data_IF_676047856015
#
_entry.id   IF_676047856015
#
_cell.length_a   1.000
_cell.length_b   1.000
_cell.length_c   1.000
_cell.angle_alpha   90.00
_cell.angle_beta   90.00
_cell.angle_gamma   90.00
#
_symmetry.space_group_name_H-M   'P 1'
#
loop_
_entity.id
_entity.type
_entity.pdbx_description
1 polymer ?
#
# COMPACT_ATOMS: atom_id res chain seq x y z
N UNK A 1 21.52 -10.52 18.34
CA UNK A 1 21.20 -9.42 19.41
C UNK A 1 22.06 -7.96 18.81
N UNK A 2 21.68 -6.93 18.77
CA UNK A 2 22.61 -5.58 18.46
C UNK A 2 22.39 -5.08 20.27
N UNK A 3 23.02 -3.97 19.98
CA UNK A 3 23.68 -3.24 21.43
C UNK A 3 24.02 -2.38 21.31
N UNK A 4 23.76 -1.04 21.47
CA UNK A 4 24.15 0.37 21.75
C UNK A 4 23.96 0.71 22.91
N UNK A 5 25.17 1.80 23.37
CA UNK A 5 24.72 2.84 24.12
C UNK A 5 24.44 3.98 23.57
N UNK A 6 23.63 4.67 23.99
CA UNK A 6 23.16 6.31 23.72
C UNK A 6 23.32 7.06 24.70
N UNK A 7 24.29 7.97 24.27
CA UNK A 7 24.22 9.30 25.41
C UNK A 7 23.33 10.36 25.17
N UNK A 8 22.52 10.64 26.00
CA UNK A 8 21.56 11.24 25.89
C UNK A 8 21.71 12.96 26.62
N UNK A 9 20.87 13.85 25.79
CA UNK A 9 20.96 15.41 26.09
C UNK A 9 20.78 15.85 27.75
N UNK A 10 21.60 16.82 28.11
CA UNK A 10 21.24 17.65 29.30
C UNK A 10 20.26 18.33 29.30
N UNK A 11 18.96 18.14 30.25
CA UNK A 11 17.90 19.00 29.95
C UNK A 11 17.05 18.61 29.16
N UNK A 12 16.85 17.52 28.72
CA UNK A 12 15.95 16.82 27.80
C UNK A 12 14.76 16.63 28.53
N UNK A 13 13.08 17.10 27.54
CA UNK A 13 11.91 16.22 27.90
C UNK A 13 12.33 14.74 28.19
N UNK A 14 10.69 14.25 28.34
CA UNK A 14 10.62 12.49 28.31
C UNK A 14 10.45 12.51 27.13
N UNK A 15 11.18 11.37 27.18
CA UNK A 15 11.61 10.82 25.78
C UNK A 15 10.94 9.43 25.55
N UNK A 16 10.61 9.02 24.39
CA UNK A 16 10.02 7.74 23.94
C UNK A 16 11.05 7.47 23.05
N UNK A 17 10.41 5.91 22.70
CA UNK A 17 11.44 5.02 22.00
C UNK A 17 10.17 4.75 20.76
N UNK A 18 10.20 5.12 19.41
CA UNK A 18 9.30 4.60 18.50
C UNK A 18 10.05 3.38 17.73
N UNK A 19 9.48 1.84 17.96
CA UNK A 19 9.84 0.70 17.53
C UNK A 19 9.09 0.82 16.51
N UNK A 20 9.25 0.86 15.14
CA UNK A 20 8.84 0.29 13.85
C UNK A 20 8.70 -0.89 13.54
N UNK A 21 7.61 -1.83 12.58
CA UNK A 21 7.48 -2.60 12.63
C UNK A 21 8.98 -4.03 12.26
N UNK A 22 9.10 -4.47 13.11
CA UNK A 22 10.25 -5.53 13.00
C UNK A 22 9.73 -6.92 11.90
N UNK A 23 10.00 -7.97 10.88
CA UNK A 23 10.14 -8.90 10.05
C UNK A 23 9.61 -10.38 11.11
N UNK A 24 9.71 -10.16 12.66
CA UNK A 24 9.35 -11.46 13.70
C UNK A 24 9.32 -10.80 15.06
N UNK A 25 9.47 -11.48 15.80
CA UNK A 25 9.61 -10.97 17.21
C UNK A 25 10.77 -10.22 18.06
N UNK A 26 11.00 -9.24 18.79
CA UNK A 26 11.90 -9.20 19.68
C UNK A 26 11.59 -8.69 21.18
N UNK A 27 12.23 -8.48 21.46
CA UNK A 27 12.69 -7.73 23.08
C UNK A 27 13.35 -6.59 23.41
N UNK A 28 12.91 -5.43 23.59
CA UNK A 28 14.05 -4.29 23.73
C UNK A 28 14.14 -3.85 25.20
N UNK A 29 15.18 -4.10 25.14
CA UNK A 29 15.87 -3.48 27.07
C UNK A 29 16.26 -1.99 27.02
N UNK A 30 16.25 -1.84 27.91
CA UNK A 30 16.98 -0.49 28.36
C UNK A 30 17.28 -0.30 29.82
N UNK A 31 18.75 -0.70 30.03
CA UNK A 31 19.83 -1.06 30.45
C UNK A 31 18.92 -2.37 30.83
N UNK A 32 18.83 -2.79 31.83
CA UNK A 32 18.41 -4.22 32.38
C UNK A 32 16.75 -4.33 32.78
N UNK A 33 15.74 -3.21 32.18
CA UNK A 33 14.10 -3.09 32.07
C UNK A 33 13.96 -3.29 30.70
N UNK A 34 12.98 -4.36 30.15
CA UNK A 34 12.43 -4.91 29.36
C UNK A 34 11.37 -3.44 28.89
N UNK A 35 11.41 -3.01 28.05
CA UNK A 35 10.62 -1.65 27.36
C UNK A 35 9.81 -1.77 26.24
N UNK A 36 10.01 -2.92 25.90
CA UNK A 36 9.23 -3.29 24.30
C UNK A 36 9.53 -4.56 24.11
N UNK A 37 8.41 -5.65 23.58
CA UNK A 37 8.68 -6.44 22.64
C UNK A 37 7.28 -6.39 22.15
N UNK A 38 7.60 -7.50 21.13
CA UNK A 38 7.06 -8.14 19.94
C UNK A 38 6.54 -9.79 19.93
N UNK A 39 5.79 -10.66 20.15
CA UNK A 39 6.16 -12.19 19.64
C UNK A 39 6.38 -12.51 21.23
N UNK A 40 6.90 -13.85 20.85
CA UNK A 40 7.91 -14.10 21.90
C UNK A 40 9.54 -14.96 21.28
N UNK A 41 10.46 -14.19 21.77
CA UNK A 41 11.83 -14.38 21.27
C UNK A 41 12.14 -15.60 21.61
N UNK A 42 12.33 -16.75 20.71
CA UNK A 42 13.13 -18.17 21.03
C UNK A 42 14.43 -18.31 20.48
N UNK A 43 15.72 -19.26 20.57
CA UNK A 43 16.33 -19.48 20.80
C UNK A 43 16.50 -21.06 19.38
N UNK A 44 15.18 -21.16 18.95
CA UNK A 44 14.83 -22.42 18.14
C UNK A 44 13.23 -21.48 17.81
N UNK A 45 12.71 -22.72 16.44
CA UNK A 45 12.04 -21.82 15.57
C UNK A 45 10.36 -22.51 16.32
N UNK A 46 10.39 -23.42 17.20
CA UNK A 46 9.19 -24.18 18.00
C UNK A 46 9.23 -23.12 19.03
N UNK A 47 10.05 -22.54 19.63
CA UNK A 47 9.48 -20.96 21.13
C UNK A 47 9.46 -19.79 20.36
N UNK A 48 9.72 -19.53 18.94
CA UNK A 48 9.47 -18.37 18.55
C UNK A 48 8.33 -17.83 18.30
N UNK A 49 7.84 -16.86 18.47
CA UNK A 49 6.36 -16.63 18.15
C UNK A 49 6.39 -15.15 17.21
N UNK A 50 6.30 -14.67 15.64
CA UNK A 50 6.49 -13.68 15.21
C UNK A 50 5.24 -12.42 15.73
N UNK A 51 5.14 -11.52 15.33
CA UNK A 51 3.91 -10.45 16.10
C UNK A 51 4.18 -9.27 15.38
N UNK A 52 3.80 -8.62 14.71
CA UNK A 52 3.73 -7.39 13.73
C UNK A 52 3.16 -6.12 14.76
N UNK A 53 4.06 -5.48 15.46
CA UNK A 53 3.33 -4.43 16.09
C UNK A 53 4.01 -3.33 16.58
N UNK A 54 4.40 -2.15 15.63
CA UNK A 54 4.46 -1.08 16.28
C UNK A 54 4.38 -0.50 17.24
N UNK A 55 5.43 0.13 17.97
CA UNK A 55 4.54 0.85 19.04
C UNK A 55 5.49 1.89 19.60
N UNK A 56 4.71 3.01 20.40
CA UNK A 56 5.80 4.14 21.29
C UNK A 56 5.73 3.86 22.81
N UNK A 57 7.16 3.74 23.15
CA UNK A 57 7.40 3.05 24.25
C UNK A 57 8.45 4.14 24.94
N UNK A 58 7.98 4.64 26.61
CA UNK A 58 8.69 5.59 27.00
C UNK A 58 10.08 4.99 27.64
N UNK A 59 11.06 5.97 27.05
CA UNK A 59 12.30 5.64 27.63
C UNK A 59 12.73 6.01 29.16
N UNK A 60 13.21 4.44 29.85
CA UNK A 60 13.19 5.03 31.30
C UNK A 60 15.25 6.04 31.55
N UNK A 61 14.99 6.76 30.91
CA UNK A 61 16.31 7.53 30.88
C UNK A 61 16.65 8.67 32.36
N UNK A 62 17.33 6.96 33.68
CA UNK A 62 17.31 8.05 34.31
C UNK A 62 18.95 8.42 34.69
N UNK A 63 19.69 8.17 33.87
CA UNK A 63 21.21 8.55 33.54
C UNK A 63 21.62 9.80 32.58
N UNK A 64 22.63 10.32 32.34
CA UNK A 64 23.59 10.84 30.80
C UNK A 64 23.16 9.91 29.83
N UNK A 65 23.19 8.36 29.86
CA UNK A 65 23.91 7.49 28.93
C UNK A 65 22.61 6.24 29.49
N UNK A 66 21.99 5.44 27.93
CA UNK A 66 21.37 4.40 28.28
C UNK A 66 21.66 3.31 27.61
N UNK A 67 21.50 1.88 27.73
CA UNK A 67 22.25 0.88 27.15
C UNK A 67 21.03 0.05 26.31
N UNK A 68 21.09 0.57 25.00
CA UNK A 68 19.90 -0.36 24.43
C UNK A 68 20.29 -1.75 23.79
N UNK A 69 19.36 -2.56 24.42
CA UNK A 69 19.81 -3.94 24.27
C UNK A 69 18.49 -4.74 23.03
N UNK A 70 18.77 -4.79 22.04
CA UNK A 70 17.41 -5.22 20.83
C UNK A 70 17.67 -6.63 20.65
N UNK A 71 17.30 -7.61 20.84
CA UNK A 71 16.90 -9.06 20.59
C UNK A 71 16.30 -9.55 19.77
N UNK A 72 16.30 -9.81 18.55
CA UNK A 72 15.89 -10.65 17.42
C UNK A 72 15.86 -12.07 17.17
N UNK A 73 14.68 -12.23 17.15
CA UNK A 73 14.74 -14.16 16.51
C UNK A 73 13.58 -14.49 15.54
N UNK A 74 14.35 -14.31 14.33
CA UNK A 74 13.26 -14.85 12.77
C UNK A 74 13.76 -16.26 12.58
N UNK A 75 12.82 -17.24 12.72
CA UNK A 75 12.36 -18.34 12.02
C UNK A 75 11.48 -18.32 11.05
N UNK A 76 10.30 -17.55 10.93
CA UNK A 76 9.31 -17.97 10.22
C UNK A 76 9.24 -16.63 8.88
N UNK A 77 10.04 -15.99 8.75
CA UNK A 77 10.25 -14.52 7.54
C UNK A 77 11.74 -15.01 6.83
N UNK A 78 11.42 -15.27 5.69
CA UNK A 78 12.53 -15.39 4.24
C UNK A 78 13.77 -14.06 5.24
N UNK A 79 13.52 -12.63 5.16
CA UNK A 79 14.01 -11.22 5.99
C UNK A 79 14.02 -11.48 6.90
N UNK A 80 15.21 -11.10 8.07
CA UNK A 80 15.30 -10.92 9.49
C UNK A 80 15.56 -9.21 9.73
N UNK A 81 16.17 -9.19 10.51
CA UNK A 81 16.83 -7.87 11.06
C UNK A 81 16.03 -6.52 11.40
N UNK A 82 16.81 -5.33 11.25
CA UNK A 82 15.87 -3.87 11.57
C UNK A 82 16.29 -3.35 10.26
N UNK A 83 14.97 -3.21 9.42
CA UNK A 83 14.78 -2.35 8.36
C UNK A 83 14.18 -1.25 8.44
N UNK A 84 13.69 -0.65 9.44
CA UNK A 84 13.35 0.88 9.61
C UNK A 84 13.81 1.29 10.50
N UNK A 85 13.98 2.78 10.76
CA UNK A 85 15.08 3.65 11.62
C UNK A 85 14.24 3.60 13.15
N UNK A 86 15.03 3.20 14.33
CA UNK A 86 13.75 2.89 15.51
C UNK A 86 14.55 4.66 15.31
N UNK A 87 13.20 4.97 16.49
CA UNK A 87 13.59 6.43 16.88
C UNK A 87 13.61 7.14 18.23
N UNK A 88 14.41 7.74 18.74
CA UNK A 88 13.83 8.32 19.58
C UNK A 88 14.24 9.82 19.77
N UNK A 89 12.84 10.51 20.77
CA UNK A 89 12.32 12.16 20.80
C UNK A 89 11.49 11.94 21.65
N UNK A 90 11.08 13.04 21.69
CA UNK A 90 10.36 14.02 22.64
C UNK A 90 8.85 13.04 22.83
N UNK A 91 8.37 12.57 23.76
CA UNK A 91 7.22 12.00 24.03
C UNK A 91 5.78 12.53 23.02
N UNK A 92 5.68 13.99 23.48
CA UNK A 92 4.53 14.39 22.61
C UNK A 92 4.13 14.10 21.46
N UNK A 93 6.07 14.69 20.72
CA UNK A 93 5.87 14.89 19.59
C UNK A 93 5.73 13.51 19.24
N UNK A 94 6.34 12.38 19.42
CA UNK A 94 6.25 10.79 19.16
C UNK A 94 5.02 10.57 18.85
N UNK A 95 4.15 10.95 19.90
CA UNK A 95 2.95 10.31 20.23
C UNK A 95 1.58 11.08 19.12
N UNK A 96 2.27 12.64 19.09
CA UNK A 96 1.58 13.17 18.01
C UNK A 96 1.82 12.86 16.74
N UNK A 97 2.97 12.33 15.91
CA UNK A 97 3.39 11.55 14.94
C UNK A 97 2.70 10.52 14.54
N UNK A 98 2.65 9.82 15.24
CA UNK A 98 1.95 8.44 15.58
C UNK A 98 0.36 8.56 15.29
N UNK A 99 -0.04 8.92 15.82
CA UNK A 99 -1.60 9.68 15.95
C UNK A 99 -1.90 10.13 14.52
N UNK A 100 -1.51 11.05 13.96
CA UNK A 100 -1.00 11.07 12.18
C UNK A 100 -1.28 10.48 11.69
N UNK A 101 -0.38 8.89 11.91
CA UNK A 101 0.21 8.12 10.64
C UNK A 101 -1.03 7.50 10.91
N UNK A 102 -1.71 6.63 11.89
CA UNK A 102 -2.66 6.18 12.28
C UNK A 102 -3.66 6.89 11.80
N UNK A 103 -4.55 7.98 12.26
CA UNK A 103 -5.43 8.34 12.03
C UNK A 103 -5.68 8.91 9.97
N UNK A 104 -4.52 9.07 9.59
CA UNK A 104 -4.48 9.33 7.95
C UNK A 104 -4.66 7.90 7.21
N UNK A 105 -3.88 6.94 8.03
CA UNK A 105 -4.03 5.36 7.22
C UNK A 105 -5.39 4.70 7.39
N UNK A 106 -6.14 5.01 8.65
CA UNK A 106 -7.52 4.81 9.30
C UNK A 106 -8.18 5.48 7.78
N UNK A 107 -8.26 7.13 8.00
CA UNK A 107 -8.66 7.39 6.95
C UNK A 107 -9.11 7.11 5.86
N UNK A 108 -7.62 6.82 4.97
CA UNK A 108 -7.40 6.13 3.53
C UNK A 108 -8.50 4.75 3.13
N UNK A 109 -7.70 3.93 4.74
CA UNK A 109 -8.91 2.67 4.65
C UNK A 109 -10.73 2.90 4.73
N UNK A 110 -11.29 4.16 5.37
CA UNK A 110 -12.48 4.18 5.33
C UNK A 110 -12.82 4.87 3.74
N UNK A 111 -12.32 6.07 3.40
CA UNK A 111 -12.16 6.51 1.71
C UNK A 111 -12.56 5.59 1.14
N UNK A 112 -11.63 4.59 0.79
CA UNK A 112 -11.61 3.48 -0.84
C UNK A 112 -12.64 2.63 -0.30
N UNK A 113 -12.82 2.07 1.32
CA UNK A 113 -14.03 1.00 1.27
C UNK A 113 -15.25 1.82 1.12
N UNK A 114 -15.15 2.89 1.27
CA UNK A 114 -16.36 3.55 0.93
C UNK A 114 -16.56 3.32 -0.20
N UNK A 115 -15.56 3.99 -1.18
CA UNK A 115 -15.56 3.99 -2.80
C UNK A 115 -16.03 3.20 -3.18
N UNK A 116 -15.19 2.00 -2.99
CA UNK A 116 -15.16 0.75 -3.28
C UNK A 116 -16.38 -0.29 -3.40
N UNK A 117 -17.02 0.13 -2.29
CA UNK A 117 -18.39 -0.63 -1.80
C UNK A 117 -19.36 0.19 -2.86
N UNK A 118 -19.76 1.26 -3.28
CA UNK A 118 -20.12 2.60 -3.89
C UNK A 118 -20.00 1.90 -5.21
N UNK A 119 -19.25 1.81 -5.99
CA UNK A 119 -18.93 1.14 -7.30
C UNK A 119 -19.21 0.13 -7.51
N UNK A 120 -18.94 -1.17 -6.51
CA UNK A 120 -19.75 -2.53 -6.09
C UNK A 120 -21.42 -2.56 -6.61
N UNK A 121 -22.00 -1.62 -5.35
CA UNK A 121 -23.19 -1.21 -5.93
C UNK A 121 -23.87 -1.02 -7.07
N UNK A 122 -23.26 0.11 -7.70
CA UNK A 122 -22.83 1.46 -9.19
C UNK A 122 -23.14 -0.48 -10.10
N UNK A 123 -22.11 -1.36 -10.10
CA UNK A 123 -22.35 -2.59 -10.82
C UNK A 123 -23.01 -3.59 -10.92
N UNK A 124 -23.54 -3.37 -9.59
CA UNK A 124 -24.76 -4.55 -9.28
C UNK A 124 -26.08 -4.03 -9.90
N UNK A 125 -26.42 -2.61 -10.19
CA UNK A 125 -27.11 -2.34 -11.16
C UNK A 125 -27.27 -2.34 -12.24
N UNK A 126 -25.76 -1.89 -12.36
CA UNK A 126 -25.08 -1.99 -13.90
C UNK A 126 -24.50 -3.13 -14.56
N UNK A 127 -24.69 -4.36 -14.07
CA UNK A 127 -24.12 -5.80 -15.15
C UNK A 127 -23.21 -5.40 -15.83
N UNK A 128 -23.71 -4.93 -16.62
CA UNK A 128 -23.00 -4.60 -18.46
C UNK A 128 -21.98 -3.90 -18.52
N UNK A 129 -21.78 -2.95 -17.01
CA UNK A 129 -20.28 -2.16 -16.97
C UNK A 129 -19.09 -2.77 -16.16
N UNK A 130 -18.58 -4.07 -16.18
CA UNK A 130 -17.61 -4.72 -15.88
C UNK A 130 -16.43 -3.30 -15.25
N UNK A 131 -15.95 -2.69 -15.64
CA UNK A 131 -14.84 -1.44 -15.38
C UNK A 131 -15.00 -1.16 -13.53
N UNK A 132 -16.43 -0.92 -12.88
CA UNK A 132 -17.11 -0.66 -12.19
C UNK A 132 -16.64 -1.17 -11.21
N UNK A 133 -16.83 -3.10 -11.20
CA UNK A 133 -16.58 -3.76 -10.14
C UNK A 133 -14.86 -3.90 -9.61
N UNK A 134 -14.60 -4.18 -11.08
CA UNK A 134 -13.10 -4.03 -11.27
C UNK A 134 -12.40 -2.70 -10.62
N UNK A 135 -12.92 -1.39 -10.98
CA UNK A 135 -12.51 -0.67 -9.36
C UNK A 135 -12.64 -0.37 -8.27
N UNK A 136 -14.26 -1.07 -7.91
CA UNK A 136 -14.58 -1.14 -6.80
C UNK A 136 -13.79 -2.02 -5.67
N UNK A 137 -13.51 -3.83 -6.62
CA UNK A 137 -12.26 -4.64 -6.00
C UNK A 137 -10.90 -4.10 -5.63
N UNK A 138 -10.57 -3.07 -7.28
CA UNK A 138 -9.15 -2.38 -6.42
C UNK A 138 -9.46 -1.94 -5.21
N UNK A 139 -10.21 -0.58 -5.34
CA UNK A 139 -10.67 -0.41 -3.73
C UNK A 139 -10.80 -0.53 -2.76
N UNK A 140 -11.35 -1.40 -2.62
CA UNK A 140 -11.41 -2.60 -1.34
C UNK A 140 -10.17 -3.06 -1.01
N UNK A 141 -9.47 -3.88 -2.06
CA UNK A 141 -8.24 -4.21 -1.97
C UNK A 141 -7.30 -3.57 -0.89
N UNK A 142 -7.37 -2.07 -1.88
CA UNK A 142 -6.35 -1.22 -1.63
C UNK A 142 -6.96 -0.82 -0.29
N UNK A 143 -7.96 -0.46 0.29
CA UNK A 143 -8.67 -0.20 1.58
C UNK A 143 -7.74 -1.38 2.88
N UNK A 144 -8.20 -2.78 2.18
CA UNK A 144 -7.15 -4.12 3.02
C UNK A 144 -6.05 -3.60 3.33
N UNK A 145 -5.13 -3.22 2.43
CA UNK A 145 -3.60 -3.28 2.44
C UNK A 145 -3.46 -2.15 3.73
N UNK A 146 -4.01 -0.99 3.44
CA UNK A 146 -3.72 0.04 4.51
C UNK A 146 -3.77 0.19 4.91
N UNK A 147 -5.03 -0.93 5.81
CA UNK A 147 -4.83 -1.06 7.11
C UNK A 147 -4.29 -2.77 7.40
N UNK A 148 -3.45 -3.48 6.56
CA UNK A 148 -2.16 -4.46 7.10
C UNK A 148 -0.91 -4.45 6.33
N UNK A 149 -0.63 -3.48 6.19
CA UNK A 149 0.71 -2.73 5.66
C UNK A 149 1.37 -1.47 6.26
N UNK A 150 2.99 -1.73 6.62
CA UNK A 150 3.42 -0.56 6.81
C UNK A 150 3.27 -0.64 9.01
N UNK A 151 1.87 -0.10 8.92
CA UNK A 151 1.58 0.45 10.53
C UNK A 151 1.15 -0.53 11.34
N UNK A 152 0.34 -1.13 10.18
CA UNK A 152 -0.60 -2.43 10.86
C UNK A 152 -1.92 -2.36 11.74
N UNK A 153 -2.73 -1.13 11.12
CA UNK A 153 -3.75 -0.28 12.15
C UNK A 153 -4.79 -1.37 12.57
N UNK A 154 -5.19 -2.45 11.27
CA UNK A 154 -5.83 -3.40 11.82
C UNK A 154 -5.06 -4.85 12.69
N UNK A 155 -4.64 -4.92 13.28
CA UNK A 155 -3.58 -5.01 14.07
C UNK A 155 -4.18 -4.60 15.43
N UNK A 156 -3.58 -2.75 15.54
CA UNK A 156 -4.50 -2.41 16.66
C UNK A 156 -6.11 -2.70 17.07
N UNK A 157 -6.55 -2.60 16.19
CA UNK A 157 -8.26 -2.42 16.09
C UNK A 157 -8.52 -3.51 16.34
N UNK A 158 -7.99 -4.92 15.97
CA UNK A 158 -7.96 -6.50 16.30
C UNK A 158 -6.99 -7.33 17.19
N UNK A 159 -7.29 -6.87 18.34
CA UNK A 159 -5.40 -7.38 18.63
C UNK A 159 -6.31 -8.86 19.08
N UNK A 160 -4.73 -9.91 19.23
CA UNK A 160 -4.73 -11.39 18.82
C UNK A 160 -4.88 -12.13 17.01
N UNK A 161 -5.07 -10.76 16.50
CA UNK A 161 -5.01 -11.62 14.92
C UNK A 161 -3.75 -12.54 14.49
N UNK A 162 -4.01 -13.64 14.63
CA UNK A 162 -2.88 -14.96 13.90
C UNK A 162 -1.42 -13.78 12.93
N UNK A 163 -0.57 -13.97 13.10
CA UNK A 163 0.72 -12.95 12.16
C UNK A 163 0.80 -13.44 10.91
N UNK A 164 0.06 -15.12 10.71
CA UNK A 164 0.39 -15.98 9.64
C UNK A 164 -0.94 -15.15 8.85
N UNK A 165 -1.85 -14.39 9.60
CA UNK A 165 -3.01 -14.09 8.59
C UNK A 165 -3.20 -13.00 8.12
N UNK A 166 -1.95 -11.88 8.94
CA UNK A 166 -1.78 -10.58 8.25
C UNK A 166 -0.83 -10.65 7.45
N UNK A 167 0.30 -11.42 7.52
CA UNK A 167 1.94 -11.57 6.42
C UNK A 167 0.69 -11.88 5.11
N UNK A 168 -0.66 -12.99 5.04
CA UNK A 168 -0.73 -13.27 3.83
C UNK A 168 -1.65 -12.84 3.56
N UNK A 169 -2.20 -11.36 4.45
CA UNK A 169 -3.16 -10.59 3.58
C UNK A 169 -2.16 -9.24 3.02
N UNK A 170 -1.23 -9.28 3.87
CA UNK A 170 -0.44 -7.74 3.23
C UNK A 170 0.04 -8.55 1.47
N UNK A 171 0.70 -9.47 1.45
CA UNK A 171 0.70 -10.11 0.03
C UNK A 171 -0.08 -10.32 -0.77
N UNK A 172 -1.66 -11.20 -0.94
CA UNK A 172 -2.40 -11.10 -1.59
C UNK A 172 -3.12 -9.79 -2.02
N UNK A 173 -3.23 -8.93 -0.93
CA UNK A 173 -3.58 -7.00 -1.55
C UNK A 173 -2.59 -6.86 -2.69
N UNK A 174 -1.27 -7.24 -2.50
CA UNK A 174 -0.24 -6.73 -3.70
C UNK A 174 -0.74 -7.57 -4.91
N UNK A 175 -1.16 -8.63 -4.77
CA UNK A 175 -1.01 -9.22 -6.08
C UNK A 175 -2.49 -9.11 -6.13
N UNK A 176 -3.67 -9.44 -5.83
CA UNK A 176 -5.30 -8.61 -6.23
C UNK A 176 -5.33 -7.32 -6.67
N UNK A 177 -4.38 -6.30 -6.06
CA UNK A 177 -4.64 -5.03 -6.84
C UNK A 177 -4.01 -4.99 -8.16
N UNK A 178 -2.62 -5.33 -8.61
CA UNK A 178 -2.44 -5.47 -9.91
C UNK A 178 -2.90 -6.38 -10.58
N UNK A 179 -4.14 -7.29 -10.47
CA UNK A 179 -5.18 -8.22 -11.23
C UNK A 179 -5.93 -7.13 -11.56
N UNK A 180 -6.59 -6.23 -10.56
CA UNK A 180 -8.03 -5.48 -10.64
C UNK A 180 -7.29 -4.74 -11.06
N UNK A 181 -6.39 -3.99 -11.38
CA UNK A 181 -5.37 -2.73 -12.33
C UNK A 181 -5.47 -3.15 -13.55
N UNK A 182 -4.92 -4.36 -13.83
CA UNK A 182 -4.88 -5.25 -15.32
C UNK A 182 -6.56 -5.11 -15.83
N UNK A 183 -7.40 -5.26 -15.22
CA UNK A 183 -8.60 -5.84 -15.54
C UNK A 183 -9.16 -4.75 -16.11
N UNK A 184 -9.13 -3.41 -14.66
CA UNK A 184 -9.86 -2.51 -15.42
C UNK A 184 -9.16 -1.30 -16.40
N UNK A 185 -7.73 -1.48 -16.74
CA UNK A 185 -7.39 -0.69 -18.08
C UNK A 185 -7.69 -1.65 -19.09
N UNK A 186 -8.02 -2.81 -19.25
CA UNK A 186 -8.42 -3.78 -20.43
C UNK A 186 -9.86 -2.80 -20.63
N UNK A 187 -10.18 -3.08 -19.55
CA UNK A 187 -11.98 -2.48 -20.04
C UNK A 187 -12.42 -1.00 -20.14
N UNK A 188 -11.04 -0.32 -20.09
CA UNK A 188 -11.04 1.44 -20.30
C UNK A 188 -10.46 1.00 -22.15
N UNK A 189 -9.49 0.46 -22.03
CA UNK A 189 -8.98 0.43 -23.74
C UNK A 189 -9.31 -0.73 -24.30
N UNK A 190 -10.01 -1.34 -24.61
CA UNK A 190 -10.41 -3.14 -25.33
C UNK A 190 -9.63 -3.08 -26.55
N UNK A 191 -9.71 -1.90 -27.26
CA UNK A 191 -8.89 -1.78 -28.72
C UNK A 191 -7.22 -2.01 -28.46
N UNK A 192 -6.89 -1.27 -27.43
CA UNK A 192 -5.27 -1.45 -27.13
C UNK A 192 -5.21 -2.07 -25.88
N UNK A 193 -5.66 -2.76 -25.72
CA UNK A 193 -5.26 -4.17 -24.55
C UNK A 193 -5.24 -5.73 -25.59
N UNK A 194 -3.95 -6.05 -25.33
CA UNK A 194 -3.83 -7.09 -25.82
C UNK A 194 -4.30 -8.57 -25.03
N UNK A 195 -5.07 -8.84 -25.10
CA UNK A 195 -5.94 -10.16 -24.54
C UNK A 195 -4.91 -11.14 -24.07
N UNK A 196 -3.82 -11.50 -24.64
CA UNK A 196 -3.18 -12.72 -24.46
C UNK A 196 -1.96 -12.48 -23.02
N UNK A 197 -1.59 -11.04 -23.34
CA UNK A 197 -0.32 -10.49 -22.71
C UNK A 197 -1.21 -10.01 -21.01
N UNK A 198 -2.33 -9.57 -21.13
CA UNK A 198 -3.12 -9.28 -19.87
C UNK A 198 -3.52 -10.88 -19.00
N UNK A 199 -3.66 -11.65 -19.87
CA UNK A 199 -4.39 -13.44 -19.01
C UNK A 199 -3.18 -13.65 -18.70
N UNK A 200 -2.03 -13.52 -19.45
CA UNK A 200 -0.92 -14.36 -18.80
C UNK A 200 -0.29 -13.08 -17.54
N UNK A 201 -0.48 -11.90 -17.73
CA UNK A 201 -0.12 -11.50 -16.22
C UNK A 201 -1.18 -11.55 -15.51
N UNK A 202 -2.25 -12.09 -15.51
CA UNK A 202 -3.15 -12.28 -14.75
C UNK A 202 -2.72 -13.71 -13.90
N UNK A 203 -2.53 -14.50 -15.11
CA UNK A 203 -2.52 -15.96 -14.13
C UNK A 203 -1.16 -15.91 -13.35
N UNK A 204 0.02 -15.31 -13.70
CA UNK A 204 1.14 -15.13 -12.94
C UNK A 204 0.77 -14.50 -11.45
N UNK A 205 -0.09 -13.01 -11.50
CA UNK A 205 -0.29 -12.35 -10.45
C UNK A 205 -1.44 -13.87 -9.36
N UNK A 206 -2.23 -14.71 -9.75
CA UNK A 206 -2.87 -15.78 -9.37
C UNK A 206 -2.09 -17.03 -8.81
N UNK A 207 -1.24 -17.36 -9.90
CA UNK A 207 -0.28 -18.06 -9.61
C UNK A 207 0.82 -17.91 -7.97
N UNK A 208 1.56 -16.46 -7.85
CA UNK A 208 1.80 -15.97 -6.68
C UNK A 208 0.74 -15.97 -5.23
N UNK A 209 -0.62 -15.86 -5.90
CA UNK A 209 -1.85 -15.38 -4.56
C UNK A 209 -1.83 -16.80 -4.14
N UNK A 210 -1.90 -18.28 -5.41
CA UNK A 210 -2.09 -19.07 -5.07
C UNK A 210 -0.74 -19.82 -3.94
N UNK A 211 0.13 -19.90 -4.10
CA UNK A 211 1.78 -19.92 -3.59
C UNK A 211 1.43 -19.23 -2.21
N UNK A 212 1.13 -17.76 -1.63
CA UNK A 212 1.19 -17.47 -0.94
C UNK A 212 -0.13 -18.29 0.13
N UNK A 213 -1.32 -18.75 -0.77
CA UNK A 213 -2.26 -19.29 0.31
C UNK A 213 -1.47 -20.53 0.73
N UNK A 214 -1.36 -21.54 -0.10
CA UNK A 214 -1.11 -22.69 0.23
C UNK A 214 0.40 -22.75 1.05
N UNK A 215 1.42 -22.34 0.74
CA UNK A 215 2.67 -22.03 1.51
C UNK A 215 2.66 -21.47 2.55
N UNK A 216 4.04 -21.82 3.83
CA UNK A 216 4.38 -20.89 4.55
C UNK A 216 4.71 -19.32 4.37
N UNK A 217 4.44 -18.63 5.33
CA UNK A 217 5.49 -17.17 5.04
C UNK A 217 7.42 -17.39 4.58
N UNK A 218 7.49 -18.60 5.46
CA UNK A 218 9.08 -18.52 5.22
C UNK A 218 9.35 -18.97 3.86
N UNK A 219 8.35 -19.43 3.03
CA UNK A 219 8.39 -19.65 1.24
C UNK A 219 7.99 -19.05 0.26
N UNK A 220 7.28 -18.14 0.62
CA UNK A 220 6.31 -17.22 -0.09
C UNK A 220 7.12 -15.68 -0.15
N UNK A 221 7.52 -15.26 1.22
CA UNK A 221 8.10 -14.52 1.16
C UNK A 221 9.94 -14.21 0.44
N UNK A 222 10.95 -15.44 0.31
CA UNK A 222 11.79 -15.03 -0.49
C UNK A 222 11.49 -14.78 -2.07
N UNK A 223 10.44 -14.76 -2.14
CA UNK A 223 9.79 -14.51 -3.71
C UNK A 223 9.71 -12.85 -4.40
N UNK A 224 9.45 -12.24 -2.69
CA UNK A 224 9.39 -10.94 -2.96
C UNK A 224 9.80 -9.80 -4.27
N UNK A 225 11.10 -10.31 -4.22
CA UNK A 225 11.64 -9.11 -5.22
C UNK A 225 11.92 -9.75 -6.50
N UNK A 226 11.71 -11.10 -7.02
CA UNK A 226 11.04 -11.65 -8.25
C UNK A 226 9.69 -10.84 -8.49
N UNK A 227 8.58 -10.69 -7.20
CA UNK A 227 7.27 -10.55 -7.63
C UNK A 227 7.20 -8.60 -7.63
N UNK A 228 8.15 -7.70 -7.04
CA UNK A 228 8.47 -6.64 -7.93
C UNK A 228 9.06 -6.83 -9.28
N UNK A 229 9.81 -6.98 -9.67
CA UNK A 229 9.89 -7.47 -11.21
C UNK A 229 8.34 -7.63 -11.93
N UNK A 230 7.59 -8.67 -11.53
CA UNK A 230 6.69 -8.94 -12.02
C UNK A 230 5.30 -7.33 -11.77
N UNK A 231 5.61 -6.42 -10.80
CA UNK A 231 4.93 -5.55 -10.33
C UNK A 231 5.34 -4.39 -11.57
N UNK A 232 7.00 -3.76 -11.84
CA UNK A 232 7.26 -3.44 -12.93
C UNK A 232 6.86 -3.68 -14.37
N UNK A 233 6.55 -5.20 -14.39
CA UNK A 233 6.30 -5.31 -16.25
C UNK A 233 4.96 -5.35 -16.28
N UNK A 234 3.96 -5.22 -14.94
CA UNK A 234 2.55 -4.47 -15.37
C UNK A 234 1.99 -3.34 -15.56
N UNK A 235 3.14 -2.48 -14.70
CA UNK A 235 3.39 -1.13 -14.53
C UNK A 235 3.95 -0.58 -16.42
N UNK A 236 4.76 -1.18 -16.28
CA UNK A 236 5.24 -1.03 -18.05
C UNK A 236 4.28 -1.32 -19.01
N UNK A 237 3.47 -2.28 -19.06
CA UNK A 237 2.48 -2.82 -19.78
C UNK A 237 1.17 -1.57 -19.60
N UNK A 238 0.77 -1.40 -18.30
CA UNK A 238 -0.22 -0.46 -18.23
C UNK A 238 0.16 1.45 -18.84
N UNK A 239 1.37 1.35 -18.65
CA UNK A 239 2.08 2.50 -19.51
C UNK A 239 1.95 2.52 -20.54
N UNK A 240 2.67 1.60 -21.42
CA UNK A 240 2.25 1.52 -22.74
C UNK A 240 0.85 1.52 -23.74
N UNK A 241 -0.06 1.11 -22.72
CA UNK A 241 -1.59 1.12 -23.53
C UNK A 241 -1.80 2.97 -23.35
N UNK A 242 -1.40 2.93 -22.17
CA UNK A 242 -1.71 4.54 -22.24
C UNK A 242 -1.10 5.78 -23.46
N UNK A 243 0.17 5.82 -23.50
CA UNK A 243 1.04 6.08 -24.50
C UNK A 243 0.28 5.69 -25.27
N UNK A 244 -0.35 4.49 -25.74
CA UNK A 244 -0.90 4.52 -27.08
C UNK A 244 -2.31 5.42 -27.41
N UNK A 245 -2.71 5.32 -26.05
CA UNK A 245 -4.47 6.15 -25.98
C UNK A 245 -4.10 7.75 -26.28
N UNK A 246 -3.30 7.97 -25.90
CA UNK A 246 -3.14 9.82 -25.63
C UNK A 246 -2.55 9.82 -27.20
N UNK A 247 -2.16 8.94 -28.34
CA UNK A 247 -2.07 9.21 -29.76
C UNK A 247 -3.37 8.89 -30.60
N UNK A 248 -4.84 8.33 -29.92
CA UNK A 248 -5.94 7.84 -30.21
C UNK A 248 -6.75 8.76 -29.69
N UNK A 249 -6.33 9.97 -28.91
CA UNK A 249 -7.53 10.97 -28.68
C UNK A 249 -8.85 10.57 -27.78
N UNK A 250 -8.70 9.66 -27.02
CA UNK A 250 -10.08 9.29 -26.29
C UNK A 250 -10.08 9.96 -24.76
N UNK A 251 -11.66 9.88 -24.95
CA UNK A 251 -12.30 10.80 -23.80
C UNK A 251 -12.02 10.52 -22.30
N UNK A 252 -11.73 11.19 -21.62
CA UNK A 252 -11.01 11.34 -19.87
C UNK A 252 -9.82 10.56 -20.28
N UNK A 253 -8.55 10.21 -20.79
CA UNK A 253 -7.79 10.24 -20.85
C UNK A 253 -6.25 10.68 -19.71
N UNK A 254 -6.69 12.20 -19.77
CA UNK A 254 -5.91 12.86 -18.75
C UNK A 254 -5.67 12.77 -17.53
N UNK A 255 -7.17 12.68 -16.95
CA UNK A 255 -7.23 12.38 -15.11
C UNK A 255 -6.78 11.34 -14.99
N UNK A 256 -6.60 10.07 -15.87
CA UNK A 256 -6.18 8.65 -15.92
C UNK A 256 -4.21 9.04 -15.89
N UNK A 257 -4.21 10.00 -16.76
CA UNK A 257 -2.67 9.84 -17.07
C UNK A 257 -2.08 10.67 -15.84
N UNK A 258 -2.70 11.31 -15.17
CA UNK A 258 -2.43 11.89 -13.85
C UNK A 258 -2.05 10.76 -12.53
N UNK A 259 -3.46 10.02 -12.97
CA UNK A 259 -3.57 8.85 -11.37
C UNK A 259 -2.31 7.71 -11.89
N UNK A 260 -1.64 7.62 -12.70
CA UNK A 260 -0.51 6.15 -13.13
C UNK A 260 0.64 7.04 -13.03
N UNK A 261 1.19 7.95 -13.37
CA UNK A 261 2.00 9.14 -13.27
C UNK A 261 2.51 9.44 -11.96
N UNK A 262 1.16 9.82 -10.97
CA UNK A 262 1.02 9.71 -9.78
C UNK A 262 1.43 8.52 -8.88
N UNK A 263 1.24 7.50 -9.39
CA UNK A 263 0.90 5.67 -9.03
C UNK A 263 2.63 5.55 -9.27
N UNK A 264 3.18 5.84 -10.21
CA UNK A 264 4.95 5.75 -10.59
C UNK A 264 5.28 6.47 -9.36
N UNK A 265 5.21 7.68 -9.50
CA UNK A 265 6.02 7.99 -8.22
C UNK A 265 5.88 7.85 -6.93
N UNK A 266 4.59 7.73 -6.27
CA UNK A 266 4.33 7.03 -4.88
C UNK A 266 4.86 5.65 -5.24
N UNK A 267 5.05 4.77 -5.91
CA UNK A 267 5.47 3.33 -6.13
C UNK A 267 7.09 3.57 -6.08
N UNK A 268 7.41 4.52 -6.79
CA UNK A 268 8.91 4.68 -6.64
C UNK A 268 9.58 4.97 -5.22
N UNK A 269 8.48 6.10 -4.87
CA UNK A 269 8.76 6.40 -3.14
C UNK A 269 8.84 5.55 -2.07
N UNK A 270 7.83 4.88 -2.30
CA UNK A 270 7.72 3.30 -1.58
C UNK A 270 8.70 2.62 -2.06
N UNK A 271 9.00 2.10 -3.04
CA UNK A 271 10.28 1.72 -3.19
C UNK A 271 11.31 2.15 -2.98
N UNK A 272 11.72 3.25 -2.95
CA UNK A 272 13.30 3.78 -2.15
C UNK A 272 13.01 4.13 -0.70
N UNK A 273 12.20 3.79 -0.37
CA UNK A 273 11.80 4.22 1.07
C UNK A 273 11.89 2.53 1.87
N UNK A 274 11.74 2.03 1.19
CA UNK A 274 11.64 0.34 1.42
C UNK A 274 13.04 -0.10 1.06
N UNK A 275 14.28 0.37 0.34
CA UNK A 275 15.29 -0.11 0.52
C UNK A 275 16.12 0.77 1.32
N UNK A 276 15.34 1.39 1.97
CA UNK A 276 16.04 2.58 3.61
C UNK A 276 16.80 3.70 3.29
N UNK A 277 16.98 4.68 1.63
CA UNK A 277 17.21 5.17 1.12
C UNK A 277 16.55 6.74 1.89
N UNK A 278 15.72 6.65 1.80
CA UNK A 278 14.50 8.23 2.44
C UNK A 278 13.52 7.49 3.48
N UNK A 279 13.67 8.42 4.55
CA UNK A 279 12.06 7.75 5.33
C UNK A 279 10.92 8.43 4.75
N UNK A 280 10.41 7.08 5.53
CA UNK A 280 8.60 6.68 5.14
C UNK A 280 7.95 8.13 5.58
N UNK A 281 7.27 8.87 5.11
CA UNK A 281 6.27 9.90 5.38
C UNK A 281 4.98 8.84 4.99
N UNK A 282 3.97 8.82 5.83
CA UNK A 282 2.59 7.80 6.03
C UNK A 282 1.65 8.96 5.46
N UNK A 283 1.59 10.21 5.85
CA UNK A 283 1.09 11.12 5.91
C UNK A 283 1.09 11.35 3.88
N UNK A 284 2.32 11.68 3.58
CA UNK A 284 2.70 11.89 1.65
C UNK A 284 2.11 10.32 1.12
N UNK A 285 2.44 9.47 1.23
CA UNK A 285 2.13 8.10 1.01
C UNK A 285 0.38 8.07 1.10
N UNK A 286 0.19 7.98 2.29
CA UNK A 286 -1.39 8.29 2.00
C UNK A 286 -2.40 9.27 1.41
N UNK A 287 -1.95 10.43 1.67
CA UNK A 287 -2.75 11.29 0.74
C UNK A 287 -1.98 11.18 -1.10
N UNK A 288 -0.87 10.73 -0.78
CA UNK A 288 -0.71 10.29 -2.54
C UNK A 288 -1.48 8.94 -2.95
N UNK A 289 -1.91 8.10 -2.32
CA UNK A 289 -2.90 6.92 -3.06
C UNK A 289 -3.92 7.71 -3.40
N UNK A 290 -5.21 8.28 -1.94
CA UNK A 290 -5.97 8.73 -1.94
C UNK A 290 -6.33 9.47 -3.42
N UNK A 291 -5.52 10.57 -3.68
CA UNK A 291 -5.18 11.62 -4.62
C UNK A 291 -6.01 10.25 -6.24
N UNK A 292 -4.64 9.45 -6.12
CA UNK A 292 -4.67 8.16 -7.42
C UNK A 292 -6.04 7.78 -7.56
N UNK A 293 -6.82 7.30 -6.64
CA UNK A 293 -8.02 6.74 -6.50
C UNK A 293 -9.22 7.62 -7.35
N UNK A 294 -8.77 9.32 -6.48
CA UNK A 294 -9.79 10.14 -6.85
C UNK A 294 -9.39 10.66 -8.15
N UNK A 295 -8.54 10.61 -8.88
CA UNK A 295 -8.27 10.78 -10.31
C UNK A 295 -8.83 8.92 -11.34
N UNK A 296 -8.59 8.05 -10.72
CA UNK A 296 -9.36 7.19 -11.28
C UNK A 296 -10.72 7.07 -11.51
N UNK A 297 -11.40 7.50 -10.15
CA UNK A 297 -13.22 7.91 -10.28
C UNK A 297 -13.60 8.96 -11.03
N UNK A 298 -12.28 10.37 -11.11
CA UNK A 298 -12.91 11.14 -12.11
C UNK A 298 -12.93 10.06 -13.60
N UNK A 299 -11.78 9.63 -13.86
CA UNK A 299 -11.92 9.25 -15.43
C UNK A 299 -12.75 8.06 -15.51
N UNK A 300 -13.27 7.17 -14.74
CA UNK A 300 -14.79 6.64 -14.65
C UNK A 300 -15.69 7.11 -14.90
N UNK A 301 -15.86 8.25 -14.16
CA UNK A 301 -17.31 8.88 -14.32
C UNK A 301 -16.95 9.42 -15.71
N UNK A 302 -15.80 10.03 -16.27
CA UNK A 302 -16.31 10.64 -17.44
C UNK A 302 -16.19 9.11 -18.51
N UNK A 303 -15.85 7.84 -18.51
CA UNK A 303 -16.31 7.16 -19.22
C UNK A 303 -17.81 6.39 -19.12
N UNK A 304 -17.90 6.58 -18.11
CA UNK A 304 -19.40 6.45 -17.68
C UNK A 304 -20.33 7.51 -18.20
N UNK A 305 -20.02 8.82 -19.03
CA UNK A 305 -20.92 9.90 -19.38
C UNK A 305 -21.34 10.45 -17.89
N UNK A 306 -21.09 10.19 -16.90
CA UNK A 306 -22.00 11.22 -15.85
C UNK A 306 -21.62 12.59 -16.02
N UNK A 307 -19.58 12.58 -15.85
CA UNK A 307 -19.31 14.00 -16.71
C UNK A 307 -18.98 13.83 -17.90
N UNK A 308 -19.81 15.04 -18.34
CA UNK A 308 -19.61 15.44 -19.83
C UNK A 308 -18.36 16.56 -19.65
N UNK A 309 -17.17 16.08 -20.52
CA UNK A 309 -16.31 16.82 -20.61
C UNK A 309 -16.39 17.26 -22.30
N UNK A 310 -16.64 18.47 -22.41
CA UNK A 310 -16.98 19.06 -23.65
C UNK A 310 -15.40 18.92 -24.55
N UNK A 311 -15.28 17.77 -25.32
CA UNK A 311 -14.35 18.13 -26.22
C UNK A 311 -14.10 19.09 -27.22
N UNK A 312 -12.52 19.53 -26.75
CA UNK A 312 -11.99 20.54 -27.59
C UNK A 312 -11.56 20.55 -28.46
N UNK A 313 -12.27 19.49 -29.29
CA UNK A 313 -12.12 19.53 -30.87
C UNK A 313 -12.71 20.62 -31.80
N UNK A 314 -11.73 21.44 -31.90
CA UNK A 314 -11.55 22.86 -32.62
C UNK A 314 -12.02 21.93 -34.43
N UNK A 315 -12.91 20.70 -34.46
CA UNK A 315 -13.10 20.39 -35.90
C UNK A 315 -14.93 20.68 -35.62
N UNK A 316 -15.21 21.85 -36.36
CA UNK A 316 -16.63 22.15 -36.64
C UNK A 316 -17.26 20.91 -37.12
N UNK A 317 -18.90 20.24 -36.15
CA UNK A 317 -19.23 19.50 -36.36
C UNK A 317 -20.55 20.02 -37.47
N UNK A 318 -20.89 18.88 -38.34
CA UNK A 318 -21.63 19.42 -39.28
C UNK A 318 -22.83 20.15 -38.39
N UNK A 319 -23.61 20.14 -37.90
CA UNK A 319 -24.45 20.37 -37.07
C UNK A 319 -24.13 22.02 -36.84
N UNK A 320 -22.97 22.35 -36.43
CA UNK A 320 -21.94 23.86 -36.43
C UNK A 320 -21.94 24.40 -37.55
N UNK A 321 -21.74 23.85 -38.32
CA UNK A 321 -21.69 24.50 -39.70
C UNK A 321 -22.67 25.14 -40.67
N UNK A 322 -24.07 23.80 -40.54
CA UNK A 322 -25.43 23.83 -41.10
C UNK A 322 -26.19 24.34 -40.28
N UNK A 323 -26.53 24.42 -39.32
CA UNK A 323 -27.46 24.51 -38.40
C UNK A 323 -28.13 23.28 -38.27
N UNK A 324 -29.05 22.67 -37.18
CA UNK A 324 -30.09 21.40 -36.71
C UNK A 324 -31.14 21.96 -37.82
N UNK A 325 -31.54 20.64 -38.59
CA UNK A 325 -32.64 20.99 -39.92
C UNK A 325 -33.62 20.44 -38.86
N UNK A 326 -34.48 21.18 -38.08
CA UNK A 326 -35.75 20.97 -37.94
C UNK A 326 -36.50 19.94 -38.14
N UNK A 327 -36.90 18.69 -37.91
CA UNK A 327 -37.91 17.66 -38.11
C UNK A 327 -38.99 17.62 -37.28
#
# INVERSE_FOLDING_TARGET
TYVLHVVLPTGRPELSIEMPQLYNSYHLWADAKLIASNGNVGSNSANTKPYWLPQTVGLPATGDTVLLTLQVANYHHHTGGIREPILIGDTDALRTKRSWELGTSLAQACLLLMEGLAFIVLFLQERKKRMMLYFGLLCVTWALRALFSNLYVGVHLMPGLPWTLVVKTEYLTLFFAMIWSLLLVSQLFPALTNKLIRNILVIVNLVFATITLVTNPLTFTQWLNVYLAVVAIVIIYAVSIILRALLHDQRGVWPLIASILMGIVMFAYDLVAYKGVLPLNMLVLNIGYIAIFIFLTITLLIHLEVIKVESSSTMLTYDDMYGKKDK
#
